data_IF_563773883675
#
_entry.id   IF_563773883675
#
_cell.length_a   1.000
_cell.length_b   1.000
_cell.length_c   1.000
_cell.angle_alpha   90.00
_cell.angle_beta   90.00
_cell.angle_gamma   90.00
#
_symmetry.space_group_name_H-M   'P 1'
#
loop_
_entity.id
_entity.type
_entity.pdbx_description
1 polymer ?
#
# COMPACT_ATOMS: atom_id res chain seq x y z
N UNK A 1 -3.52 -29.09 6.45
CA UNK A 1 -3.79 -28.85 6.64
C UNK A 1 -3.76 -28.72 7.13
N UNK A 2 -3.76 -28.73 7.59
CA UNK A 2 -3.44 -28.65 7.37
C UNK A 2 -3.49 -28.41 8.01
N UNK A 3 -3.32 -28.02 8.09
CA UNK A 3 -3.24 -27.89 8.33
C UNK A 3 -3.86 -27.56 8.13
N UNK A 4 -3.98 -27.28 8.19
CA UNK A 4 -3.83 -27.69 8.60
C UNK A 4 -4.01 -26.95 8.04
N UNK A 5 -3.35 -26.57 7.59
CA UNK A 5 -3.57 -26.54 7.19
C UNK A 5 -4.21 -26.64 6.56
N UNK A 6 -3.79 -26.29 6.56
CA UNK A 6 -4.46 -25.94 6.51
C UNK A 6 -4.63 -25.98 5.72
N UNK A 7 -4.72 -25.32 5.31
CA UNK A 7 -4.63 -25.88 4.37
C UNK A 7 -5.01 -25.56 4.45
N UNK A 8 -5.08 -24.87 4.24
CA UNK A 8 -4.95 -25.04 3.90
C UNK A 8 -5.67 -25.03 3.51
N UNK A 9 -4.98 -24.49 3.04
CA UNK A 9 -5.65 -24.72 3.49
C UNK A 9 -6.53 -25.04 3.47
N UNK A 10 -6.09 -24.97 3.30
CA UNK A 10 -5.67 -24.77 4.42
C UNK A 10 -5.72 -24.78 4.96
N UNK A 11 -5.60 -24.51 5.48
CA UNK A 11 -5.81 -24.64 6.14
C UNK A 11 -5.60 -24.54 6.56
N UNK A 12 -5.25 -24.14 7.70
CA UNK A 12 -5.26 -23.91 7.60
C UNK A 12 -4.97 -23.63 8.49
N UNK A 13 -4.80 -23.14 9.18
CA UNK A 13 -4.40 -23.04 9.79
C UNK A 13 -4.55 -22.86 10.47
N UNK A 14 -4.22 -22.60 11.26
CA UNK A 14 -4.15 -22.35 12.44
C UNK A 14 -4.19 -21.95 12.60
N UNK A 15 -4.06 -21.52 13.18
CA UNK A 15 -3.77 -21.13 13.59
C UNK A 15 -4.36 -20.87 13.87
N UNK A 16 -3.53 -20.53 14.38
CA UNK A 16 -3.94 -19.49 14.54
C UNK A 16 -3.94 -18.88 14.10
N UNK A 17 -4.30 -18.63 14.30
CA UNK A 17 -4.56 -18.37 13.86
C UNK A 17 -4.93 -16.90 14.18
N UNK A 18 -4.07 -16.39 15.10
CA UNK A 18 -5.10 -15.51 15.92
C UNK A 18 -3.63 -14.40 15.36
N UNK A 19 -2.97 -14.28 14.66
CA UNK A 19 -2.34 -13.45 13.63
C UNK A 19 -1.68 -14.08 12.28
N UNK A 20 -1.44 -13.66 11.31
CA UNK A 20 -0.90 -13.82 10.46
C UNK A 20 0.54 -13.90 9.95
N UNK A 21 1.18 -15.06 9.71
CA UNK A 21 2.99 -14.90 9.18
C UNK A 21 3.39 -13.94 8.28
N UNK A 22 4.60 -13.44 8.79
CA UNK A 22 5.12 -12.47 8.31
C UNK A 22 4.79 -12.22 6.51
N UNK A 23 5.29 -13.60 6.08
CA UNK A 23 4.96 -13.87 4.35
C UNK A 23 3.37 -13.42 3.90
N UNK A 24 2.98 -13.88 5.04
CA UNK A 24 1.02 -14.11 4.78
C UNK A 24 0.78 -12.40 4.84
N UNK A 25 0.91 -11.76 5.92
CA UNK A 25 1.06 -10.31 5.71
C UNK A 25 1.37 -9.44 5.01
N UNK A 26 3.08 -10.04 4.03
CA UNK A 26 2.95 -8.98 2.59
C UNK A 26 2.73 -9.61 1.37
N UNK A 27 2.17 -11.15 1.82
CA UNK A 27 1.62 -11.10 0.19
C UNK A 27 0.20 -10.75 -0.02
N UNK A 28 -0.78 -10.29 1.16
CA UNK A 28 -1.98 -10.18 1.18
C UNK A 28 -1.97 -8.41 0.82
N UNK A 29 -1.01 -7.77 1.32
CA UNK A 29 -1.02 -6.54 0.95
C UNK A 29 -0.48 -6.02 -0.65
N UNK A 30 -1.02 -4.84 -0.90
CA UNK A 30 -0.82 -4.34 -2.46
C UNK A 30 0.70 -3.64 -1.88
N UNK A 31 1.05 -2.87 -2.84
CA UNK A 31 2.24 -1.80 -2.72
C UNK A 31 2.23 -1.24 -2.10
N UNK A 32 1.33 -0.16 -1.63
CA UNK A 32 1.41 0.82 -0.53
C UNK A 32 1.25 0.63 0.51
N UNK A 33 0.86 -0.92 1.23
CA UNK A 33 0.68 -1.93 2.40
C UNK A 33 1.65 -2.00 2.94
N UNK A 34 2.79 -3.04 1.84
CA UNK A 34 4.10 -3.40 2.00
C UNK A 34 4.91 -2.20 2.03
N UNK A 35 4.98 -0.95 1.42
CA UNK A 35 5.86 -0.24 1.67
C UNK A 35 5.86 0.37 3.20
N UNK A 36 4.71 0.65 3.44
CA UNK A 36 4.36 0.61 5.00
C UNK A 36 4.65 -0.56 5.92
N UNK A 37 4.68 -1.70 6.26
CA UNK A 37 4.99 -2.57 6.81
C UNK A 37 6.65 -2.89 6.64
N UNK A 38 7.27 -2.18 5.70
CA UNK A 38 8.35 -2.31 5.40
C UNK A 38 9.30 -1.29 6.18
N UNK A 39 8.78 0.20 6.22
CA UNK A 39 8.75 1.09 6.54
C UNK A 39 8.86 1.11 8.16
N UNK A 40 8.12 0.44 8.59
CA UNK A 40 7.89 0.49 10.36
C UNK A 40 8.87 -0.21 10.57
N UNK A 41 9.25 -1.98 9.96
CA UNK A 41 10.54 -3.27 10.14
C UNK A 41 11.86 -2.18 10.30
N UNK A 42 12.04 -1.38 9.36
CA UNK A 42 13.65 -0.45 8.97
C UNK A 42 13.74 0.46 10.25
N UNK A 43 12.51 1.36 10.44
CA UNK A 43 12.46 2.43 11.96
C UNK A 43 12.06 2.05 12.78
N UNK A 44 10.93 0.97 13.41
CA UNK A 44 10.93 0.68 14.69
C UNK A 44 10.28 -0.62 14.68
N UNK A 45 11.81 -1.78 14.67
CA UNK A 45 11.63 -3.06 14.39
C UNK A 45 10.35 -3.74 15.62
N UNK A 46 10.97 -3.06 16.73
CA UNK A 46 10.34 -3.35 17.95
C UNK A 46 8.89 -3.55 17.64
N UNK A 47 8.34 -2.60 17.36
CA UNK A 47 6.69 -2.20 17.36
C UNK A 47 6.24 -3.12 16.07
N UNK A 48 7.11 -3.10 15.01
CA UNK A 48 6.67 -4.26 13.71
C UNK A 48 6.71 -5.65 14.51
N UNK A 49 7.53 -5.87 15.40
CA UNK A 49 7.59 -7.34 15.84
C UNK A 49 5.78 -7.34 16.57
N UNK A 50 6.08 -6.44 17.86
CA UNK A 50 4.71 -5.93 18.31
C UNK A 50 2.95 -6.60 17.74
N UNK A 51 3.23 -5.48 17.19
CA UNK A 51 2.27 -5.71 16.05
C UNK A 51 1.89 -7.30 14.95
N UNK A 52 2.87 -7.75 14.89
CA UNK A 52 3.11 -9.10 14.13
C UNK A 52 2.92 -9.92 14.60
N UNK A 53 2.99 -9.99 16.07
CA UNK A 53 2.87 -11.23 17.29
C UNK A 53 1.33 -11.02 17.49
N UNK A 54 0.79 -9.95 18.03
CA UNK A 54 -0.34 -9.27 18.39
C UNK A 54 -1.33 -9.79 17.37
N UNK A 55 -1.22 -10.10 15.96
CA UNK A 55 -2.29 -10.00 15.20
C UNK A 55 -2.59 -8.54 14.03
N UNK A 56 -1.71 -7.40 14.76
CA UNK A 56 -2.59 -6.32 14.78
C UNK A 56 -1.82 -5.46 13.21
N UNK A 57 -0.50 -6.33 13.08
CA UNK A 57 0.15 -5.60 11.32
C UNK A 57 -1.15 -5.73 9.93
N UNK A 58 -1.47 -6.85 10.13
CA UNK A 58 -1.96 -6.55 8.66
C UNK A 58 -3.03 -5.79 8.55
N UNK A 59 -4.30 -5.49 9.71
CA UNK A 59 -5.42 -4.99 9.43
C UNK A 59 -4.66 -3.09 9.73
N UNK A 60 -3.50 -3.32 10.42
CA UNK A 60 -2.80 -1.44 10.49
C UNK A 60 -2.47 -1.44 9.14
N UNK A 61 -1.85 -2.18 8.81
CA UNK A 61 -0.89 -1.64 7.18
C UNK A 61 -2.14 -1.51 6.32
N UNK A 62 -3.24 -2.78 6.33
CA UNK A 62 -4.27 -2.25 5.10
C UNK A 62 -4.96 -0.92 5.16
N UNK A 63 -5.23 -0.33 6.48
CA UNK A 63 -5.53 0.74 6.93
C UNK A 63 -4.51 1.57 6.39
N UNK A 64 -3.45 2.02 6.37
CA UNK A 64 -2.69 2.72 5.36
C UNK A 64 -2.65 2.29 4.12
N UNK A 65 -2.68 1.32 3.91
CA UNK A 65 -2.51 0.76 1.92
C UNK A 65 -4.39 1.42 1.45
N UNK A 66 -5.49 1.74 2.29
CA UNK A 66 -6.95 2.21 1.53
C UNK A 66 -6.15 3.56 1.58
N UNK A 67 -5.71 4.52 2.78
CA UNK A 67 -5.43 5.54 2.80
C UNK A 67 -4.59 5.52 1.97
N UNK A 68 -3.39 5.22 1.51
CA UNK A 68 -2.70 5.56 0.77
C UNK A 68 -3.13 5.90 -0.58
N UNK A 69 -4.00 4.61 -1.14
CA UNK A 69 -4.18 4.45 -2.25
C UNK A 69 -5.29 6.19 -2.81
N UNK A 70 -6.56 6.06 -1.65
CA UNK A 70 -7.02 7.30 -1.68
C UNK A 70 -6.11 8.51 -2.05
N UNK A 71 -5.47 9.10 -1.23
CA UNK A 71 -4.85 9.86 -1.72
C UNK A 71 -4.14 10.16 -2.88
N UNK A 72 -3.32 9.09 -3.14
CA UNK A 72 -2.72 9.06 -4.77
C UNK A 72 -3.92 8.98 -5.69
N UNK A 73 -4.88 8.27 -5.51
CA UNK A 73 -6.23 9.01 -6.56
C UNK A 73 -6.45 10.37 -6.59
N UNK A 74 -6.11 10.80 -5.37
CA UNK A 74 -6.75 12.49 -5.21
C UNK A 74 -5.50 13.27 -5.56
N UNK A 75 -4.51 13.13 -5.71
CA UNK A 75 -3.28 13.52 -6.08
C UNK A 75 -2.91 13.71 -7.64
N UNK A 76 -2.95 12.33 -8.03
CA UNK A 76 -3.00 12.09 -9.53
C UNK A 76 -4.04 12.81 -10.30
N UNK A 77 -5.11 12.67 -9.82
CA UNK A 77 -6.15 13.32 -10.50
C UNK A 77 -5.94 14.63 -10.84
N UNK A 78 -6.04 15.22 -9.68
CA UNK A 78 -5.66 16.88 -9.67
C UNK A 78 -4.61 17.27 -10.42
N UNK A 79 -3.51 16.83 -10.34
CA UNK A 79 -2.21 16.75 -10.93
C UNK A 79 -2.78 17.29 -12.54
N UNK A 80 -3.18 16.43 -12.72
CA UNK A 80 -3.45 15.59 -14.39
C UNK A 80 -3.99 16.88 -14.98
N UNK A 81 -5.41 17.20 -14.23
CA UNK A 81 -6.32 18.47 -14.48
C UNK A 81 -5.69 19.49 -14.98
N UNK A 82 -4.58 19.86 -13.61
CA UNK A 82 -3.95 20.73 -13.81
C UNK A 82 -2.87 21.26 -14.81
N UNK A 83 -2.43 20.44 -14.83
CA UNK A 83 -1.06 20.14 -16.10
C UNK A 83 -2.07 20.32 -17.63
N UNK A 84 -3.18 19.89 -17.56
CA UNK A 84 -3.64 19.21 -19.06
C UNK A 84 -4.16 21.37 -19.18
N UNK A 85 -4.43 21.96 -18.03
CA UNK A 85 -4.98 23.05 -18.31
C UNK A 85 -3.81 24.20 -18.38
N UNK A 86 -2.72 23.82 -17.66
CA UNK A 86 -1.37 24.47 -17.73
C UNK A 86 -1.26 24.08 -18.75
N UNK A 87 -0.91 23.56 -19.38
CA UNK A 87 -0.16 23.00 -21.20
C UNK A 87 -0.93 22.73 -22.25
N UNK A 88 -2.39 23.16 -22.27
CA UNK A 88 -3.11 23.13 -23.06
C UNK A 88 -3.20 21.36 -24.07
N UNK A 89 -3.18 20.44 -23.34
CA UNK A 89 -3.00 19.32 -23.92
C UNK A 89 -4.37 18.79 -24.76
N UNK A 90 -4.53 17.98 -25.39
CA UNK A 90 -5.39 17.74 -25.98
C UNK A 90 -5.84 16.31 -25.17
N UNK A 91 -7.30 16.21 -24.50
CA UNK A 91 -7.75 14.97 -23.80
C UNK A 91 -7.64 13.74 -24.77
N UNK A 92 -7.60 14.32 -26.26
CA UNK A 92 -7.85 12.88 -27.13
C UNK A 92 -6.53 12.51 -27.80
N UNK A 93 -5.38 13.27 -27.34
CA UNK A 93 -4.08 13.18 -27.78
C UNK A 93 -3.30 11.67 -26.40
N UNK A 94 -3.76 10.45 -27.19
CA UNK A 94 -3.32 9.44 -26.33
C UNK A 94 -1.27 9.59 -25.71
N UNK A 95 -1.12 10.10 -26.57
CA UNK A 95 0.41 9.55 -26.22
C UNK A 95 0.89 10.57 -25.14
N UNK A 96 0.11 12.19 -25.40
CA UNK A 96 0.30 13.08 -24.51
C UNK A 96 -0.20 12.62 -23.12
N UNK A 97 -1.37 11.98 -23.22
CA UNK A 97 -2.24 11.80 -22.17
C UNK A 97 -1.46 10.43 -21.37
N UNK A 98 -0.84 9.88 -21.88
CA UNK A 98 -0.38 8.83 -21.15
C UNK A 98 1.08 9.42 -20.47
N UNK A 99 1.88 10.09 -20.96
CA UNK A 99 2.49 10.53 -20.24
C UNK A 99 2.34 11.74 -19.45
N UNK A 100 1.62 12.16 -19.45
CA UNK A 100 0.65 12.87 -18.44
C UNK A 100 0.39 11.95 -17.31
N UNK A 101 -0.16 11.14 -17.10
CA UNK A 101 -0.53 10.03 -16.45
C UNK A 101 0.32 9.12 -15.30
N UNK A 102 1.52 9.25 -16.16
CA UNK A 102 2.39 8.76 -15.69
C UNK A 102 3.43 9.33 -14.93
N UNK A 103 3.58 10.95 -15.02
CA UNK A 103 3.79 11.65 -14.48
C UNK A 103 3.41 12.20 -12.83
N UNK A 104 2.35 12.12 -12.93
CA UNK A 104 1.22 12.42 -11.91
C UNK A 104 1.18 10.87 -11.22
N UNK A 105 1.59 10.21 -11.49
CA UNK A 105 1.33 8.98 -10.77
C UNK A 105 2.44 8.79 -10.10
N UNK A 106 3.50 8.97 -10.80
CA UNK A 106 5.12 9.25 -10.04
C UNK A 106 5.19 10.13 -8.67
N UNK A 107 4.78 11.10 -9.04
CA UNK A 107 4.44 12.63 -8.19
C UNK A 107 3.62 12.62 -7.18
N UNK A 108 2.25 11.83 -7.24
CA UNK A 108 1.56 11.30 -6.04
C UNK A 108 1.76 10.07 -5.45
N UNK A 109 2.53 9.30 -5.96
CA UNK A 109 3.51 8.11 -5.32
C UNK A 109 4.51 8.27 -4.27
N UNK A 110 5.34 9.68 -4.63
CA UNK A 110 6.12 10.22 -3.80
C UNK A 110 5.32 11.12 -2.59
N UNK A 111 4.42 11.75 -2.97
CA UNK A 111 3.67 12.33 -1.94
C UNK A 111 2.99 11.94 -0.86
N UNK A 112 2.59 10.25 -1.58
CA UNK A 112 1.98 9.12 -0.83
C UNK A 112 2.84 8.54 0.08
N UNK A 113 4.00 8.29 -0.01
CA UNK A 113 4.96 7.85 0.55
C UNK A 113 5.38 8.86 1.82
N UNK A 114 5.45 9.94 1.56
CA UNK A 114 6.02 11.06 2.67
C UNK A 114 4.21 10.99 3.46
N UNK A 115 3.64 11.61 3.51
CA UNK A 115 2.28 11.74 4.02
C UNK A 115 1.53 10.66 4.68
N UNK A 116 1.72 9.58 4.26
CA UNK A 116 1.30 7.76 4.60
C UNK A 116 2.05 7.42 5.10
N UNK A 117 3.15 6.74 4.22
CA UNK A 117 3.77 5.77 4.31
C UNK A 117 4.57 5.90 5.70
N UNK A 118 5.73 7.17 5.77
CA UNK A 118 6.56 7.48 6.66
C UNK A 118 5.88 7.96 7.91
N UNK A 119 4.63 8.09 8.00
CA UNK A 119 3.63 8.12 9.57
C UNK A 119 3.03 7.31 9.81
N UNK A 120 3.19 6.20 9.60
CA UNK A 120 2.56 4.56 9.89
C UNK A 120 3.34 4.52 11.48
N UNK A 121 4.69 4.98 11.50
CA UNK A 121 5.25 4.32 13.02
C UNK A 121 4.84 5.42 13.55
#
# INVERSE_FOLDING_TARGET
TGIQYREVEGIQYPVLDQGMSKERVLSSLGRYGRMAARDLQENDQERYEMMLLSGMLFPKMKEAEEQAKTLHEQISENLVKTWMEQDGIDPYDTMKMTSLRTQADMEAMRQVIEEVIHQVR
#
